data_IF_409256985264
#
_entry.id   IF_409256985264
#
_cell.length_a   1.000
_cell.length_b   1.000
_cell.length_c   1.000
_cell.angle_alpha   90.00
_cell.angle_beta   90.00
_cell.angle_gamma   90.00
#
_symmetry.space_group_name_H-M   'P 1'
#
loop_
_entity.id
_entity.type
_entity.pdbx_description
1 polymer ?
#
# COMPACT_ATOMS: atom_id res chain seq x y z
N UNK A 1 -3.23 17.27 -2.75
CA UNK A 1 -2.95 16.86 -1.58
C UNK A 1 -1.67 15.72 -1.94
N UNK A 2 -0.85 15.77 -1.13
CA UNK A 2 0.19 14.86 -1.10
C UNK A 2 0.78 14.08 -0.26
N UNK A 3 1.52 12.73 -0.43
CA UNK A 3 1.74 11.82 0.60
C UNK A 3 3.25 11.82 1.24
N UNK A 4 3.43 11.58 2.04
CA UNK A 4 4.42 11.50 2.85
C UNK A 4 5.53 10.24 2.78
N UNK A 5 6.56 10.43 2.61
CA UNK A 5 7.25 9.30 2.94
C UNK A 5 7.67 9.00 4.70
N UNK A 6 6.64 8.19 5.62
CA UNK A 6 7.17 8.40 6.81
C UNK A 6 8.95 8.07 7.79
N UNK A 7 10.01 8.27 6.44
CA UNK A 7 11.50 8.03 7.03
C UNK A 7 12.13 9.09 6.60
N UNK A 8 11.53 9.83 5.89
CA UNK A 8 12.69 10.97 4.70
C UNK A 8 11.51 12.56 4.79
N UNK A 9 10.34 12.42 4.95
CA UNK A 9 9.57 13.17 4.50
C UNK A 9 9.26 14.16 3.40
N UNK A 10 10.05 13.44 2.36
CA UNK A 10 10.02 13.46 0.86
C UNK A 10 8.36 13.19 0.81
N UNK A 11 6.83 14.36 -0.13
CA UNK A 11 6.00 14.37 0.17
C UNK A 11 6.12 13.88 -1.76
N UNK A 12 4.79 13.06 -1.85
CA UNK A 12 4.61 12.49 -3.76
C UNK A 12 3.18 12.98 -3.78
N UNK A 13 2.90 13.01 -4.98
CA UNK A 13 1.58 13.28 -5.62
C UNK A 13 1.09 11.26 -5.78
N UNK A 14 0.08 11.33 -5.91
CA UNK A 14 -0.83 9.96 -5.61
C UNK A 14 -0.49 8.71 -6.74
N UNK A 15 -0.03 9.40 -8.16
CA UNK A 15 0.19 8.81 -8.92
C UNK A 15 1.50 8.73 -9.38
N UNK A 16 2.45 9.80 -8.24
CA UNK A 16 4.05 8.85 -8.11
C UNK A 16 4.10 8.08 -7.02
N UNK A 17 3.89 7.78 -6.03
CA UNK A 17 3.42 6.95 -5.00
C UNK A 17 1.98 5.68 -5.37
N UNK A 18 1.47 6.38 -5.68
CA UNK A 18 0.47 4.86 -5.85
C UNK A 18 1.31 3.65 -7.24
N UNK A 19 2.12 4.45 -8.23
CA UNK A 19 3.31 3.19 -9.52
C UNK A 19 4.34 3.05 -8.71
N UNK A 20 4.37 3.75 -7.71
CA UNK A 20 5.81 2.83 -6.59
C UNK A 20 5.55 1.89 -5.96
N UNK A 21 4.19 1.23 -6.15
CA UNK A 21 3.35 0.30 -5.06
C UNK A 21 3.64 -1.32 -5.78
N UNK A 22 4.31 -2.11 -5.26
CA UNK A 22 5.34 -3.25 -6.20
C UNK A 22 4.68 -4.43 -5.71
N UNK A 23 4.19 -4.60 -4.59
CA UNK A 23 3.46 -6.46 -4.37
C UNK A 23 2.00 -5.75 -3.37
N UNK A 24 1.48 -7.37 -3.78
CA UNK A 24 0.26 -7.33 -2.63
C UNK A 24 0.33 -8.39 -1.82
N UNK A 25 0.33 -8.71 -0.79
CA UNK A 25 0.33 -9.60 0.22
C UNK A 25 -1.04 -9.84 0.34
N UNK A 26 -1.88 -10.53 -0.17
CA UNK A 26 -2.71 -10.85 0.10
C UNK A 26 -3.27 -11.98 1.51
N UNK A 27 -2.61 -12.17 2.19
CA UNK A 27 -2.37 -13.18 3.50
C UNK A 27 -2.92 -12.34 4.55
N UNK A 28 -1.98 -11.03 4.31
CA UNK A 28 -2.17 -9.56 5.65
C UNK A 28 -2.98 -8.94 4.96
N UNK A 29 -2.73 -8.73 4.05
CA UNK A 29 -4.10 -7.40 3.15
C UNK A 29 -2.83 -6.57 3.36
N UNK A 30 -2.05 -6.02 3.27
CA UNK A 30 -0.95 -5.46 3.19
C UNK A 30 -0.25 -4.87 1.46
N UNK A 31 0.29 -3.54 1.20
CA UNK A 31 0.70 -3.17 -0.15
C UNK A 31 2.15 -2.84 0.60
N UNK A 32 3.05 -3.59 -0.23
CA UNK A 32 4.20 -3.19 -0.45
C UNK A 32 4.62 -1.79 -1.26
N UNK A 33 5.53 -0.93 -0.90
CA UNK A 33 5.76 0.55 -1.61
C UNK A 33 7.38 0.57 -1.21
N UNK A 34 8.00 0.95 -1.98
CA UNK A 34 9.59 1.78 -1.92
C UNK A 34 9.45 3.22 -2.01
N UNK A 35 9.94 3.51 -1.43
CA UNK A 35 10.14 5.41 -1.44
C UNK A 35 11.12 5.39 -2.68
N UNK A 36 10.53 6.12 -3.53
CA UNK A 36 11.59 6.76 -4.66
C UNK A 36 12.72 7.87 -4.68
N UNK A 37 12.54 7.98 -3.43
CA UNK A 37 13.79 9.07 -3.00
C UNK A 37 14.79 9.29 -1.92
N UNK A 38 14.30 7.65 -1.28
CA UNK A 38 15.27 7.38 -0.04
C UNK A 38 15.46 5.86 -0.05
N UNK A 39 14.42 5.35 -1.13
CA UNK A 39 14.70 3.56 -0.99
C UNK A 39 13.94 2.97 0.00
N UNK A 40 13.32 3.91 1.04
CA UNK A 40 12.73 3.16 2.35
C UNK A 40 11.49 2.25 1.98
N UNK A 41 12.02 0.95 2.46
CA UNK A 41 11.00 -0.45 1.97
C UNK A 41 9.55 -0.07 3.16
N UNK A 42 8.51 0.25 2.87
CA UNK A 42 7.12 -0.38 3.54
C UNK A 42 6.05 -1.06 3.56
N UNK A 43 5.90 -1.60 4.50
CA UNK A 43 4.46 -2.23 4.06
C UNK A 43 3.07 -1.59 4.88
N UNK A 44 1.81 -1.16 3.97
CA UNK A 44 1.10 -0.39 4.22
C UNK A 44 -0.75 -1.07 4.16
N UNK A 45 -1.48 -0.62 4.50
CA UNK A 45 -2.64 -0.99 4.01
C UNK A 45 -3.49 0.08 3.89
N UNK A 46 -3.83 -0.12 2.64
CA UNK A 46 -5.11 0.40 1.95
C UNK A 46 -6.21 0.38 2.64
N UNK A 47 -6.84 1.74 2.61
CA UNK A 47 -8.09 1.65 3.49
C UNK A 47 -9.45 2.57 2.86
N UNK A 48 -10.20 2.48 3.04
CA UNK A 48 -11.05 3.68 2.59
C UNK A 48 -10.47 5.13 3.25
N UNK A 49 -10.22 6.13 2.31
CA UNK A 49 -10.23 7.41 2.74
C UNK A 49 -8.52 7.70 3.37
N UNK A 50 -8.18 6.70 3.50
CA UNK A 50 -6.80 6.93 4.48
C UNK A 50 -5.47 5.74 3.78
N UNK A 51 -4.38 6.11 3.97
CA UNK A 51 -3.23 4.75 4.40
C UNK A 51 -2.92 4.21 5.51
N UNK A 52 -3.08 2.96 6.28
CA UNK A 52 -2.20 3.05 7.41
C UNK A 52 -1.04 2.22 7.40
N UNK A 53 0.02 3.03 8.03
CA UNK A 53 1.44 2.47 8.57
C UNK A 53 1.33 1.81 9.84
N UNK A 54 2.59 1.29 9.97
CA UNK A 54 2.39 0.17 11.57
C UNK A 54 3.50 -1.03 11.05
N UNK A 55 3.03 -1.56 12.23
CA UNK A 55 3.90 -3.27 12.07
C UNK A 55 3.46 -4.38 12.38
N UNK A 56 4.17 -5.66 12.25
CA UNK A 56 3.78 -6.99 12.10
C UNK A 56 3.57 -7.32 14.15
N UNK A 57 2.43 -7.54 14.17
CA UNK A 57 1.63 -7.71 15.90
C UNK A 57 1.44 -9.12 15.95
N UNK A 58 2.35 -9.84 15.73
CA UNK A 58 1.85 -12.00 16.01
C UNK A 58 1.36 -11.98 14.62
N UNK A 59 0.36 -12.76 14.10
CA UNK A 59 -0.33 -12.60 13.14
C UNK A 59 -0.86 -11.85 12.49
N UNK A 60 -1.20 -10.62 12.98
CA UNK A 60 -1.94 -9.51 12.49
C UNK A 60 -1.00 -8.20 12.18
N UNK A 61 -1.70 -7.25 11.24
CA UNK A 61 -0.36 -5.44 11.14
C UNK A 61 -1.51 -4.89 12.05
N UNK A 62 -0.83 -4.64 13.08
CA UNK A 62 -1.29 -3.20 13.82
C UNK A 62 -0.93 -1.48 13.01
N UNK A 63 -2.21 -0.66 12.85
CA UNK A 63 -1.69 0.24 12.10
C UNK A 63 -1.69 1.27 13.42
N UNK A 64 -0.69 2.01 13.47
CA UNK A 64 -0.46 2.96 13.97
C UNK A 64 -0.18 4.30 13.69
N UNK A 65 0.06 4.92 12.57
CA UNK A 65 -0.14 6.04 11.87
C UNK A 65 -1.02 5.94 10.56
N UNK A 66 -1.26 6.53 10.32
CA UNK A 66 -2.51 7.03 9.13
C UNK A 66 -2.51 8.80 8.57
N UNK A 67 -2.20 8.17 7.03
CA UNK A 67 -2.40 9.28 6.45
C UNK A 67 -3.77 9.27 5.65
N UNK A 68 -4.08 10.43 6.05
CA UNK A 68 -5.29 10.43 5.18
C UNK A 68 -5.29 10.80 3.45
N UNK A 69 -6.26 9.71 2.97
CA UNK A 69 -5.91 10.34 1.52
C UNK A 69 -7.54 10.08 0.86
N UNK A 70 -8.79 11.88 1.34
CA UNK A 70 -10.22 11.60 0.83
C UNK A 70 -10.20 11.02 -0.94
N UNK A 71 -11.19 10.38 -0.64
CA UNK A 71 -11.55 10.12 -2.09
C UNK A 71 -11.17 8.33 -2.31
N UNK A 72 -9.64 7.71 -1.65
CA UNK A 72 -9.44 6.30 -2.06
C UNK A 72 -10.20 5.43 -1.71
N UNK A 73 -10.06 4.57 -2.94
CA UNK A 73 -10.67 3.41 -2.36
C UNK A 73 -10.25 2.09 -2.82
N UNK A 74 -10.39 0.63 -2.56
CA UNK A 74 -9.64 0.01 -2.93
C UNK A 74 -10.95 -1.56 -3.71
N UNK A 75 -10.15 -2.50 -4.00
CA UNK A 75 -10.92 -3.55 -4.86
C UNK A 75 -10.27 -4.64 -4.62
N UNK A 76 -10.21 -5.48 -3.85
CA UNK A 76 -9.51 -6.74 -3.90
C UNK A 76 -10.09 -7.58 -4.95
N UNK A 77 -8.99 -8.34 -5.64
CA UNK A 77 -9.23 -9.14 -6.93
C UNK A 77 -8.47 -10.33 -6.61
N UNK A 78 -8.86 -11.44 -7.51
CA UNK A 78 -7.58 -13.07 -7.10
C UNK A 78 -6.85 -12.85 -6.79
N UNK A 79 -6.01 -11.82 -8.23
CA UNK A 79 -4.68 -11.76 -8.18
C UNK A 79 -4.33 -10.31 -8.48
N UNK A 80 -5.06 -9.77 -8.06
CA UNK A 80 -4.49 -7.81 -7.82
C UNK A 80 -5.08 -7.27 -6.56
N UNK A 81 -4.99 -6.04 -6.37
CA UNK A 81 -5.34 -5.02 -5.69
C UNK A 81 -5.80 -4.23 -6.59
N UNK A 82 -6.71 -3.46 -6.64
CA UNK A 82 -7.18 -2.17 -7.43
C UNK A 82 -7.19 -1.05 -6.54
N UNK A 83 -6.72 -0.02 -6.79
CA UNK A 83 -6.26 1.10 -5.39
C UNK A 83 -7.12 2.00 -6.83
N UNK A 84 -7.72 2.83 -5.98
CA UNK A 84 -8.82 4.16 -6.86
C UNK A 84 -8.60 4.89 -5.95
N UNK A 85 -8.36 6.41 -6.76
CA UNK A 85 -8.77 7.81 -6.33
C UNK A 85 -9.31 8.40 -7.43
N UNK A 86 -10.10 8.98 -7.36
CA UNK A 86 -11.01 9.96 -8.22
C UNK A 86 -11.05 8.85 -9.39
N UNK A 87 -11.01 9.45 -10.38
CA UNK A 87 -10.87 8.60 -11.92
C UNK A 87 -9.60 7.63 -12.65
N UNK A 88 -8.67 7.46 -11.38
CA UNK A 88 -7.32 6.96 -11.76
C UNK A 88 -7.85 5.70 -10.97
N UNK A 89 -7.20 4.21 -11.38
CA UNK A 89 -6.97 3.21 -11.10
C UNK A 89 -5.76 2.37 -11.01
N UNK A 90 -4.84 2.21 -10.53
CA UNK A 90 -3.39 1.56 -9.91
C UNK A 90 -3.50 -0.02 -9.54
N UNK A 91 -2.96 -0.56 -10.28
CA UNK A 91 -3.06 -1.86 -10.32
C UNK A 91 -1.89 -2.59 -9.47
N UNK A 92 -2.00 -3.11 -8.46
CA UNK A 92 -1.28 -3.66 -7.38
C UNK A 92 -1.42 -5.47 -7.55
N UNK A 93 0.15 -5.84 -8.09
CA UNK A 93 -0.05 -7.44 -8.67
C UNK A 93 0.14 -8.05 -7.01
N UNK A 94 -0.52 -9.31 -7.25
CA UNK A 94 -0.76 -10.10 -5.76
C UNK A 94 0.65 -10.65 -5.75
N UNK A 95 1.19 -11.01 -4.57
CA UNK A 95 2.58 -11.10 -4.33
C UNK A 95 2.73 -12.61 -5.02
N UNK A 96 3.15 -12.97 -5.87
CA UNK A 96 3.43 -14.81 -6.29
C UNK A 96 3.96 -15.24 -4.96
N UNK A 97 2.84 -15.76 -4.18
CA UNK A 97 3.52 -16.93 -2.87
C UNK A 97 3.63 -17.94 -3.32
N UNK A 98 5.35 -18.24 -3.29
CA UNK A 98 5.22 -19.84 -3.39
C UNK A 98 3.79 -20.69 -3.14
N UNK A 99 3.75 -21.04 -4.13
CA UNK A 99 3.01 -22.44 -3.81
C UNK A 99 4.00 -23.44 -3.24
N UNK A 100 3.55 -23.33 -1.76
CA UNK A 100 3.96 -24.28 -1.18
C UNK A 100 2.84 -25.07 -1.29
N UNK A 101 3.00 -26.35 -1.81
CA UNK A 101 2.58 -27.50 -2.07
C UNK A 101 1.90 -28.17 -0.46
N UNK A 102 0.37 -27.79 -0.54
CA UNK A 102 -0.33 -28.76 0.92
C UNK A 102 -0.45 -30.20 -0.02
#
# INVERSE_FOLDING_TARGET
MMIPCLACDAEFAPDEYFRACTDYNRSRDLVAWTCPACGNRDEMRVLPGELGFGYPHGRRYAVHDRVRVPGLHRRRRDLRLDITLDKKVWHVPARAGHLAFR
#
